data_IF_744606512028
#
_entry.id   IF_744606512028
#
_cell.length_a   1.000
_cell.length_b   1.000
_cell.length_c   1.000
_cell.angle_alpha   90.00
_cell.angle_beta   90.00
_cell.angle_gamma   90.00
#
_symmetry.space_group_name_H-M   'P 1'
#
loop_
_entity.id
_entity.type
_entity.pdbx_description
1 polymer ?
#
# COMPACT_ATOMS: atom_id res chain seq x y z
N UNK A 1 52.61 31.92 -5.19
CA UNK A 1 52.42 30.75 -5.98
C UNK A 1 52.41 29.63 -5.73
N UNK A 2 52.89 29.18 -5.47
CA UNK A 2 52.91 27.42 -5.34
C UNK A 2 52.18 27.29 -3.92
N UNK A 3 51.43 27.65 -3.41
CA UNK A 3 50.45 27.59 -2.21
C UNK A 3 48.76 27.71 -3.21
N UNK A 4 48.64 28.58 -4.07
CA UNK A 4 47.53 28.94 -4.84
C UNK A 4 47.61 28.27 -5.87
N UNK A 5 48.62 27.51 -6.64
CA UNK A 5 48.60 26.43 -7.72
C UNK A 5 48.15 24.89 -7.12
N UNK A 6 48.87 24.95 -5.34
CA UNK A 6 48.13 23.44 -4.65
C UNK A 6 46.70 23.91 -4.88
N UNK A 7 45.92 24.84 -4.12
CA UNK A 7 44.86 24.89 -3.70
C UNK A 7 43.94 24.62 -5.61
N UNK A 8 44.03 25.40 -6.37
CA UNK A 8 43.45 25.13 -7.68
C UNK A 8 43.36 23.82 -8.00
N UNK A 9 44.80 23.25 -7.88
CA UNK A 9 44.87 21.56 -8.50
C UNK A 9 43.66 20.65 -7.28
N UNK A 10 43.46 21.39 -6.15
CA UNK A 10 42.50 20.66 -5.07
C UNK A 10 41.09 20.70 -5.63
N UNK A 11 40.98 21.80 -5.71
CA UNK A 11 39.69 22.34 -6.14
C UNK A 11 39.24 21.47 -7.27
N UNK A 12 40.00 21.77 -8.11
CA UNK A 12 39.59 21.22 -9.85
C UNK A 12 39.39 19.48 -9.51
N UNK A 13 40.38 18.93 -8.26
CA UNK A 13 40.22 17.25 -8.54
C UNK A 13 38.91 17.34 -7.40
N UNK A 14 38.33 17.94 -7.01
CA UNK A 14 37.30 17.58 -6.20
C UNK A 14 35.91 18.36 -6.92
N UNK A 15 36.07 19.59 -7.96
CA UNK A 15 34.82 19.13 -8.75
C UNK A 15 34.31 17.81 -9.84
N UNK A 16 35.62 17.51 -10.06
CA UNK A 16 35.60 15.95 -10.28
C UNK A 16 34.69 15.08 -10.14
N UNK A 17 35.18 15.16 -8.28
CA UNK A 17 34.59 14.06 -7.48
C UNK A 17 32.83 14.82 -6.92
N UNK A 18 32.07 15.39 -7.98
CA UNK A 18 31.09 16.61 -7.03
C UNK A 18 31.40 16.68 -5.84
N UNK A 19 32.62 17.18 -5.34
CA UNK A 19 32.68 17.92 -4.06
C UNK A 19 32.91 16.79 -3.22
N UNK A 20 32.96 15.93 -3.08
CA UNK A 20 33.36 14.30 -2.57
C UNK A 20 34.62 13.96 -1.89
N UNK A 21 34.86 14.12 -1.09
CA UNK A 21 36.26 13.71 -0.18
C UNK A 21 36.54 12.32 -1.11
N UNK A 22 37.31 11.87 -0.70
CA UNK A 22 38.16 10.59 -1.20
C UNK A 22 37.40 9.17 -0.08
N UNK A 23 37.53 9.56 1.16
CA UNK A 23 36.20 9.23 1.77
C UNK A 23 34.84 8.69 1.32
N UNK A 24 34.11 9.78 1.16
CA UNK A 24 33.08 10.13 0.69
C UNK A 24 32.75 9.23 -0.40
N UNK A 25 33.83 9.55 -1.44
CA UNK A 25 33.57 8.40 -2.64
C UNK A 25 33.22 7.38 -2.42
N UNK A 26 34.38 6.65 -1.76
CA UNK A 26 34.44 4.86 -1.23
C UNK A 26 32.85 4.72 -0.61
N UNK A 27 32.16 6.16 0.17
CA UNK A 27 30.82 5.60 1.19
C UNK A 27 29.93 5.61 -0.34
N UNK A 28 30.21 6.65 -1.36
CA UNK A 28 28.92 6.02 -2.27
C UNK A 28 29.25 4.81 -2.88
N UNK A 29 30.23 4.31 -3.13
CA UNK A 29 30.85 3.10 -4.07
C UNK A 29 30.04 2.05 -3.11
N UNK A 30 29.99 1.94 -1.56
CA UNK A 30 29.68 1.00 -0.70
C UNK A 30 27.86 1.14 -0.64
N UNK A 31 27.41 2.54 -0.39
CA UNK A 31 26.03 2.33 -0.94
C UNK A 31 25.28 2.05 -2.65
N UNK A 32 26.32 2.39 -3.16
CA UNK A 32 25.85 1.66 -4.69
C UNK A 32 25.96 0.09 -4.72
N UNK A 33 26.95 -0.41 -4.05
CA UNK A 33 27.04 -1.88 -4.08
C UNK A 33 25.83 -2.40 -2.98
N UNK A 34 25.82 -1.96 -1.68
CA UNK A 34 24.58 -2.36 -0.74
C UNK A 34 23.09 -2.50 -1.12
N UNK A 35 23.28 -1.13 -2.01
CA UNK A 35 21.75 -1.29 -2.40
C UNK A 35 21.76 -1.86 -3.32
N UNK A 36 21.87 -2.32 -4.08
CA UNK A 36 22.03 -3.46 -5.34
C UNK A 36 21.86 -2.71 -6.89
N UNK A 37 22.46 -1.51 -6.49
CA UNK A 37 22.92 -0.68 -8.01
C UNK A 37 21.78 0.05 -7.85
N UNK A 38 21.34 0.62 -6.72
CA UNK A 38 19.87 1.94 -6.64
C UNK A 38 21.24 2.99 -6.84
N UNK A 39 20.90 4.00 -7.90
CA UNK A 39 21.24 5.09 -8.38
C UNK A 39 20.61 6.34 -7.55
N UNK A 40 19.87 6.26 -7.22
CA UNK A 40 18.61 7.13 -6.30
C UNK A 40 19.19 7.16 -5.07
N UNK A 41 19.47 6.27 -4.56
CA UNK A 41 20.08 6.06 -3.13
C UNK A 41 21.08 6.47 -3.05
N UNK A 42 22.27 6.66 -3.82
CA UNK A 42 23.35 7.24 -3.94
C UNK A 42 23.51 8.44 -4.06
N UNK A 43 22.62 9.31 -5.42
CA UNK A 43 22.10 11.01 -5.85
C UNK A 43 21.62 11.67 -4.40
N UNK A 44 20.41 10.82 -3.12
CA UNK A 44 20.08 11.14 -2.00
C UNK A 44 21.54 11.21 -1.27
N UNK A 45 22.16 10.55 -1.37
CA UNK A 45 23.55 10.37 -0.66
C UNK A 45 24.50 11.65 -1.03
N UNK A 46 24.56 11.76 -2.23
CA UNK A 46 25.73 13.14 -2.97
C UNK A 46 24.88 13.95 -2.62
N UNK A 47 23.52 14.55 -2.71
CA UNK A 47 22.73 15.35 -2.34
C UNK A 47 22.82 15.97 -0.67
N UNK A 48 22.69 15.22 0.14
CA UNK A 48 22.38 15.62 1.81
C UNK A 48 24.20 15.71 2.06
N UNK A 49 25.32 15.26 1.51
CA UNK A 49 26.39 15.84 1.73
C UNK A 49 26.99 17.23 1.08
N UNK A 50 26.65 17.19 -0.17
CA UNK A 50 26.62 18.92 -0.18
C UNK A 50 25.69 19.84 0.31
N UNK A 51 24.86 19.16 0.81
CA UNK A 51 23.74 20.36 0.66
C UNK A 51 24.36 20.61 2.45
N UNK A 52 24.75 20.06 3.54
CA UNK A 52 26.12 20.45 4.44
C UNK A 52 26.77 21.42 4.02
N UNK A 53 27.63 21.50 3.11
CA UNK A 53 29.02 22.26 1.94
C UNK A 53 28.30 23.48 1.65
N UNK A 54 26.84 23.59 1.69
CA UNK A 54 26.17 24.45 0.79
C UNK A 54 26.66 24.09 -0.82
N UNK A 55 26.94 23.13 -1.37
CA UNK A 55 27.35 23.37 -2.57
C UNK A 55 26.59 22.99 -3.84
N UNK A 56 26.32 23.26 -4.86
CA UNK A 56 25.32 23.27 -5.78
C UNK A 56 24.73 21.92 -5.89
N UNK A 57 23.60 21.24 -6.46
CA UNK A 57 22.68 20.54 -6.82
C UNK A 57 23.31 19.72 -7.61
N UNK A 58 23.53 18.89 -8.08
CA UNK A 58 23.73 17.81 -9.06
C UNK A 58 23.27 17.04 -9.93
N UNK A 59 22.65 17.13 -11.15
CA UNK A 59 21.63 16.32 -11.93
C UNK A 59 22.20 14.72 -11.82
N UNK A 60 20.71 14.16 -11.89
CA UNK A 60 21.10 12.53 -11.96
C UNK A 60 22.26 11.85 -12.73
N UNK A 61 22.23 12.61 -14.19
CA UNK A 61 23.12 12.06 -14.81
C UNK A 61 24.61 12.04 -14.82
N UNK A 62 24.83 13.65 -13.40
CA UNK A 62 26.41 13.52 -12.97
C UNK A 62 26.39 12.96 -11.55
N UNK A 63 25.64 12.32 -11.10
CA UNK A 63 25.56 11.43 -10.54
C UNK A 63 26.08 10.01 -11.13
N UNK A 64 25.11 9.55 -11.49
CA UNK A 64 25.40 8.55 -12.45
C UNK A 64 26.83 8.42 -12.91
N UNK A 65 27.26 9.51 -13.96
CA UNK A 65 28.78 9.32 -14.23
C UNK A 65 29.87 8.98 -13.24
N UNK A 66 29.78 9.79 -11.90
CA UNK A 66 30.74 9.80 -10.87
C UNK A 66 30.58 8.10 -10.59
N UNK A 67 29.47 7.77 -10.40
CA UNK A 67 29.16 6.35 -9.95
C UNK A 67 30.08 5.48 -10.83
N UNK A 68 29.55 5.55 -11.59
CA UNK A 68 30.21 4.42 -12.97
C UNK A 68 31.88 4.36 -13.36
N UNK A 69 32.39 5.84 -12.96
CA UNK A 69 33.36 6.02 -13.24
C UNK A 69 34.37 5.50 -12.00
N UNK A 70 33.95 5.94 -10.81
CA UNK A 70 34.69 5.43 -9.20
C UNK A 70 34.26 3.70 -9.39
N UNK A 71 32.84 3.10 -9.90
CA UNK A 71 32.67 1.77 -9.68
C UNK A 71 33.59 1.04 -10.69
N UNK A 72 33.93 1.28 -11.81
CA UNK A 72 34.66 1.00 -13.03
C UNK A 72 36.73 1.25 -13.14
N UNK A 73 37.31 2.35 -11.94
CA UNK A 73 38.33 2.80 -11.67
C UNK A 73 38.71 1.78 -10.57
N UNK A 74 37.86 1.10 -9.34
CA UNK A 74 38.09 0.71 -8.31
C UNK A 74 38.20 -0.91 -8.66
N UNK A 75 39.43 -1.35 -8.35
CA UNK A 75 39.89 -2.88 -7.80
C UNK A 75 38.88 -3.63 -7.36
N UNK A 76 38.57 -4.90 -7.87
CA UNK A 76 37.65 -5.94 -7.80
C UNK A 76 37.93 -6.35 -6.13
N UNK A 77 39.08 -6.57 -5.57
CA UNK A 77 39.27 -6.60 -4.28
C UNK A 77 38.97 -5.66 -3.22
N UNK A 78 38.98 -4.48 -4.12
CA UNK A 78 38.41 -3.56 -2.93
C UNK A 78 36.79 -3.37 -3.10
N UNK A 79 36.28 -3.39 -4.04
CA UNK A 79 34.53 -3.57 -4.33
C UNK A 79 34.02 -4.87 -3.04
N UNK A 80 34.96 -6.10 -3.46
CA UNK A 80 34.52 -7.20 -2.86
C UNK A 80 34.72 -6.89 -0.52
N UNK A 81 35.84 -6.16 -0.54
CA UNK A 81 36.23 -5.26 0.12
C UNK A 81 34.89 -4.72 0.94
N UNK A 82 34.58 -3.98 0.52
CA UNK A 82 33.22 -2.30 0.52
C UNK A 82 31.71 -3.33 1.16
N UNK A 83 31.46 -4.51 0.09
CA UNK A 83 30.20 -5.19 -0.24
C UNK A 83 30.75 -6.56 1.45
N UNK A 84 31.76 -6.88 1.29
CA UNK A 84 31.45 -8.19 2.71
C UNK A 84 31.97 -7.38 3.93
N UNK A 85 32.38 -6.48 3.93
CA UNK A 85 32.91 -5.60 5.18
C UNK A 85 34.31 -6.08 5.89
N UNK A 86 35.22 -6.20 4.82
CA UNK A 86 36.54 -6.51 5.62
C UNK A 86 37.67 -5.60 7.04
N UNK A 87 37.96 -6.08 7.79
CA UNK A 87 38.24 -5.52 8.66
C UNK A 87 39.47 -4.02 8.65
N UNK A 88 39.31 -2.73 9.21
CA UNK A 88 40.17 -1.37 8.89
C UNK A 88 39.06 -0.38 8.19
N UNK A 89 40.10 -0.02 7.07
CA UNK A 89 39.37 1.05 6.48
C UNK A 89 37.85 0.74 5.52
N UNK A 90 37.81 -0.47 4.93
CA UNK A 90 36.30 -0.39 4.51
C UNK A 90 35.21 -0.62 5.59
N UNK A 91 36.05 -1.04 6.77
CA UNK A 91 34.79 -1.63 7.59
C UNK A 91 33.96 -0.14 8.09
N UNK A 92 34.64 1.13 8.28
CA UNK A 92 34.12 2.47 8.30
C UNK A 92 33.31 2.91 7.44
N UNK A 93 33.73 3.08 6.22
CA UNK A 93 33.40 2.98 5.00
C UNK A 93 31.56 2.32 5.09
N UNK A 94 31.97 1.06 4.96
CA UNK A 94 30.46 0.91 5.20
C UNK A 94 30.16 0.59 6.25
N UNK A 95 30.05 0.91 7.05
CA UNK A 95 29.32 1.15 8.24
C UNK A 95 28.31 2.52 8.06
N UNK A 96 29.22 3.67 7.34
CA UNK A 96 28.56 4.90 7.20
C UNK A 96 28.02 4.85 5.87
N UNK A 97 27.88 3.84 4.88
CA UNK A 97 26.73 3.42 4.42
C UNK A 97 25.57 2.76 4.57
N UNK A 98 25.91 1.61 5.93
CA UNK A 98 24.53 0.96 6.07
C UNK A 98 24.18 1.63 6.70
N UNK A 99 24.79 2.96 7.74
CA UNK A 99 23.69 3.25 8.69
C UNK A 99 22.71 4.61 7.61
N UNK A 100 23.47 5.00 6.53
CA UNK A 100 22.46 5.83 5.64
C UNK A 100 21.51 4.91 5.22
N UNK A 101 22.03 3.77 4.50
CA UNK A 101 20.84 2.87 3.88
C UNK A 101 19.80 2.72 4.61
N UNK A 102 19.75 2.42 6.33
CA UNK A 102 19.31 2.01 6.77
C UNK A 102 17.92 3.23 7.30
N UNK A 103 18.29 4.62 7.60
CA UNK A 103 18.10 5.34 6.99
C UNK A 103 17.31 5.91 6.51
N UNK A 104 17.90 5.59 5.07
CA UNK A 104 16.72 5.97 4.25
C UNK A 104 15.37 4.72 3.79
N UNK A 105 15.52 3.47 4.18
CA UNK A 105 14.68 2.39 4.55
C UNK A 105 13.71 3.32 5.82
N UNK A 106 14.22 3.27 6.75
CA UNK A 106 13.30 4.11 8.27
C UNK A 106 12.27 5.17 7.31
N UNK A 107 13.02 6.23 6.91
CA UNK A 107 12.18 6.98 5.64
C UNK A 107 11.31 6.59 5.09
N UNK A 108 11.28 5.70 3.95
CA UNK A 108 10.30 4.68 3.01
C UNK A 108 9.27 4.53 4.15
N UNK A 109 9.99 3.76 4.70
CA UNK A 109 8.85 2.83 5.90
C UNK A 109 7.35 3.75 6.75
N UNK A 110 8.13 4.92 7.43
CA UNK A 110 7.01 6.11 8.06
C UNK A 110 6.81 6.77 7.52
N UNK A 111 7.11 7.23 5.84
CA UNK A 111 6.34 7.77 4.39
C UNK A 111 5.07 6.62 4.15
N UNK A 112 5.66 5.20 4.46
CA UNK A 112 4.50 4.13 3.98
C UNK A 112 3.37 3.99 5.41
N UNK A 113 4.19 4.52 6.45
CA UNK A 113 2.45 4.80 7.95
C UNK A 113 2.19 5.63 8.05
N UNK A 114 2.40 6.90 7.52
CA UNK A 114 1.74 7.92 7.23
C UNK A 114 0.57 8.03 5.94
N UNK A 115 1.28 7.33 5.23
CA UNK A 115 0.24 6.92 4.19
C UNK A 115 -0.73 6.09 4.58
N UNK A 116 -0.63 5.32 5.76
CA UNK A 116 -1.87 4.84 6.26
C UNK A 116 -2.65 5.53 7.33
N UNK A 117 -2.24 6.36 7.73
CA UNK A 117 -2.79 7.68 8.57
C UNK A 117 -1.96 7.26 10.06
N UNK A 118 -0.51 6.22 9.72
CA UNK A 118 -0.63 5.76 11.60
C UNK A 118 1.01 6.79 11.43
N UNK A 119 1.38 7.32 12.76
CA UNK A 119 2.20 8.04 13.35
C UNK A 119 2.46 6.94 13.79
N UNK A 120 3.87 6.59 14.00
CA UNK A 120 4.95 5.82 14.52
C UNK A 120 5.48 5.99 15.39
N UNK A 121 5.49 5.50 16.99
CA UNK A 121 6.32 5.79 18.03
C UNK A 121 7.81 6.13 17.67
N UNK A 122 8.01 6.70 18.53
CA UNK A 122 9.84 6.82 18.86
C UNK A 122 10.52 5.41 19.09
N UNK A 123 9.90 4.36 19.85
CA UNK A 123 10.89 3.05 20.03
C UNK A 123 10.10 2.46 18.84
N UNK A 124 9.25 2.53 18.01
CA UNK A 124 8.84 2.05 16.96
C UNK A 124 9.34 2.52 15.38
N UNK A 125 9.88 3.53 15.20
CA UNK A 125 10.86 4.24 14.71
C UNK A 125 12.18 3.62 14.31
N UNK A 126 12.89 3.47 15.61
CA UNK A 126 14.01 3.23 16.33
C UNK A 126 14.37 1.65 16.51
N UNK A 127 13.25 0.82 16.57
CA UNK A 127 13.27 -0.48 16.09
C UNK A 127 13.36 -0.90 14.92
N UNK A 128 12.42 -0.24 13.73
CA UNK A 128 12.69 -0.70 12.46
C UNK A 128 14.36 0.19 11.73
N UNK A 129 14.77 0.82 12.32
CA UNK A 129 16.05 1.38 11.62
C UNK A 129 16.68 0.11 12.21
N UNK A 130 16.89 -0.22 13.53
CA UNK A 130 17.75 -1.03 14.02
C UNK A 130 17.99 -2.26 12.94
N UNK A 131 16.44 -2.85 12.79
CA UNK A 131 16.09 -3.99 11.98
C UNK A 131 17.19 -3.90 10.33
N UNK A 132 16.48 -2.73 10.24
CA UNK A 132 17.49 -2.78 8.42
C UNK A 132 19.14 -2.35 8.85
N UNK A 133 19.51 -2.13 10.27
CA UNK A 133 21.07 -2.04 10.41
C UNK A 133 21.67 -3.60 10.52
N UNK A 134 20.84 -4.56 11.38
CA UNK A 134 21.12 -5.98 10.82
C UNK A 134 20.78 -6.67 9.73
N UNK A 135 19.65 -6.31 8.86
CA UNK A 135 19.88 -6.45 7.60
C UNK A 135 20.83 -6.27 6.74
N UNK A 136 21.90 -5.30 7.19
CA UNK A 136 22.75 -5.61 6.08
C UNK A 136 24.22 -5.82 6.95
N UNK A 137 24.29 -6.52 7.94
CA UNK A 137 24.76 -7.39 8.64
C UNK A 137 26.03 -6.42 9.33
N UNK A 138 25.72 -5.87 9.38
CA UNK A 138 26.63 -4.14 10.53
C UNK A 138 26.12 -4.73 11.85
N UNK A 139 27.31 -5.11 12.49
CA UNK A 139 27.14 -5.38 14.50
C UNK A 139 27.11 -4.08 15.12
N UNK A 140 28.12 -3.03 14.21
CA UNK A 140 28.56 -2.09 14.86
C UNK A 140 27.78 -0.77 15.24
N UNK A 141 26.28 -1.20 15.00
CA UNK A 141 24.82 -0.01 14.98
C UNK A 141 25.18 0.71 16.76
N UNK A 142 24.27 1.34 16.96
CA UNK A 142 24.35 2.09 18.27
C UNK A 142 23.77 1.48 19.93
N UNK A 143 24.31 0.61 20.44
CA UNK A 143 24.38 -0.02 21.12
C UNK A 143 23.23 0.78 22.67
N UNK A 144 23.51 1.89 22.64
CA UNK A 144 22.80 2.64 23.33
C UNK A 144 21.39 2.81 22.50
N UNK A 145 21.39 2.64 21.30
CA UNK A 145 19.49 3.17 21.15
C UNK A 145 18.84 1.90 20.63
N UNK A 146 20.11 0.61 21.10
CA UNK A 146 19.48 -1.14 21.27
C UNK A 146 19.25 -0.90 22.65
N UNK A 147 19.96 -0.71 24.00
CA UNK A 147 19.20 -0.88 25.08
C UNK A 147 18.58 0.04 25.52
N UNK A 148 18.18 1.35 24.46
CA UNK A 148 17.14 2.43 25.13
C UNK A 148 15.44 1.77 24.08
N UNK A 149 15.40 0.69 22.77
CA UNK A 149 14.32 0.18 22.03
C UNK A 149 14.30 -0.49 23.77
N UNK A 150 15.02 -1.82 23.44
CA UNK A 150 14.82 -3.19 24.72
C UNK A 150 14.63 -2.62 26.31
N UNK A 151 14.58 -1.44 26.62
CA UNK A 151 14.11 -0.69 28.01
C UNK A 151 13.21 0.03 27.98
N UNK A 152 12.68 0.40 27.32
CA UNK A 152 11.83 1.56 26.84
C UNK A 152 10.65 1.45 28.19
N UNK A 153 9.95 0.53 27.91
CA UNK A 153 8.91 0.14 29.45
C UNK A 153 9.58 0.78 30.89
N UNK A 154 10.51 0.27 31.07
CA UNK A 154 11.54 0.34 32.29
C UNK A 154 12.35 1.02 32.58
N UNK A 155 12.43 1.61 31.77
CA UNK A 155 13.74 3.09 32.53
C UNK A 155 13.43 4.40 31.40
N UNK A 156 12.47 5.61 32.13
CA UNK A 156 12.12 6.79 32.06
C UNK A 156 13.62 7.67 31.27
N UNK A 157 14.98 7.26 31.63
CA UNK A 157 15.94 7.80 30.58
C UNK A 157 16.50 7.07 28.97
N UNK A 158 15.73 5.98 28.99
CA UNK A 158 15.83 5.14 27.86
C UNK A 158 14.86 5.97 26.73
N UNK A 159 13.62 6.26 27.36
CA UNK A 159 12.46 6.74 26.81
C UNK A 159 13.03 8.22 26.26
N UNK A 160 13.64 9.32 27.29
CA UNK A 160 14.32 10.26 26.84
C UNK A 160 15.11 10.42 25.69
N UNK A 161 16.04 9.25 25.45
CA UNK A 161 17.10 9.13 24.51
C UNK A 161 16.63 8.89 23.36
N UNK A 162 15.45 7.80 23.39
CA UNK A 162 14.62 7.53 21.79
C UNK A 162 13.56 8.54 20.80
N UNK A 163 13.19 9.88 22.02
CA UNK A 163 12.37 10.49 21.98
C UNK A 163 13.55 11.84 21.06
N UNK A 164 14.95 11.72 22.00
CA UNK A 164 15.51 12.80 21.46
C UNK A 164 16.44 12.26 19.99
N UNK A 165 16.86 11.01 20.26
CA UNK A 165 17.31 10.40 18.50
C UNK A 165 15.86 10.84 17.70
N UNK A 166 14.66 10.21 17.46
CA UNK A 166 13.62 10.62 17.21
C UNK A 166 13.38 11.51 16.34
N UNK A 167 13.77 12.72 17.11
CA UNK A 167 13.41 14.25 16.82
C UNK A 167 14.71 14.76 15.78
N UNK A 168 16.05 14.39 16.29
CA UNK A 168 17.03 14.82 15.61
C UNK A 168 16.87 14.00 14.01
N UNK A 169 16.98 12.59 13.80
CA UNK A 169 16.10 11.99 13.19
C UNK A 169 15.32 12.38 12.14
N UNK A 170 14.25 13.09 12.64
CA UNK A 170 13.07 13.37 11.87
C UNK A 170 13.64 14.62 11.19
N UNK A 171 14.10 15.81 12.39
CA UNK A 171 14.79 17.22 11.51
C UNK A 171 15.41 16.97 10.35
N UNK A 172 16.50 15.81 10.22
CA UNK A 172 18.30 15.63 9.25
C UNK A 172 17.05 14.85 8.10
N UNK A 173 16.16 14.73 8.09
CA UNK A 173 15.17 14.00 6.93
C UNK A 173 13.94 14.98 6.63
N UNK A 174 13.67 15.67 7.01
CA UNK A 174 12.85 16.76 7.40
C UNK A 174 11.25 15.65 6.82
N UNK A 175 11.12 14.75 7.53
CA UNK A 175 10.04 14.07 7.72
C UNK A 175 9.25 14.54 9.23
N UNK A 176 8.12 15.28 9.11
CA UNK A 176 7.45 15.41 9.73
C UNK A 176 6.70 14.49 10.93
N UNK A 177 6.40 14.52 12.09
CA UNK A 177 5.32 13.93 12.59
C UNK A 177 3.74 14.78 11.78
N UNK A 178 3.56 13.78 10.74
CA UNK A 178 2.35 13.76 10.02
C UNK A 178 1.66 13.08 11.03
N UNK A 179 1.02 13.74 12.38
CA UNK A 179 -0.57 13.69 12.25
C UNK A 179 -0.81 14.41 10.93
N UNK A 180 -1.59 13.36 10.28
CA UNK A 180 -2.32 13.96 9.57
C UNK A 180 -2.06 15.68 9.83
N UNK A 181 -2.10 16.50 8.79
CA UNK A 181 -3.55 17.65 8.49
C UNK A 181 -4.30 16.94 7.92
N UNK A 182 -5.41 16.41 8.68
CA UNK A 182 -6.39 15.87 8.38
C UNK A 182 -6.92 16.94 7.22
N UNK A 183 -6.55 16.44 5.75
CA UNK A 183 -6.94 17.26 4.86
C UNK A 183 -7.97 18.04 5.23
N UNK A 184 -7.95 19.15 5.27
CA UNK A 184 -9.59 19.89 5.85
C UNK A 184 -10.45 19.36 5.13
N UNK A 185 -11.20 18.57 6.04
CA UNK A 185 -12.28 17.39 5.02
C UNK A 185 -13.21 18.49 3.62
N UNK A 186 -12.93 17.94 2.73
CA UNK A 186 -12.93 18.43 1.75
C UNK A 186 -14.38 19.21 1.50
N UNK A 187 -14.54 20.10 1.51
CA UNK A 187 -15.75 21.15 2.33
C UNK A 187 -16.67 20.55 2.50
N UNK A 188 -17.15 20.25 3.90
CA UNK A 188 -18.33 19.35 4.57
C UNK A 188 -19.43 18.74 3.17
N UNK A 189 -20.01 20.00 2.35
CA UNK A 189 -20.34 20.24 1.21
C UNK A 189 -20.39 19.27 0.22
N UNK A 190 -18.78 19.35 -0.51
CA UNK A 190 -18.47 18.58 -1.44
C UNK A 190 -18.50 16.82 -0.93
N UNK A 191 -17.85 16.32 0.54
CA UNK A 191 -18.00 14.96 0.53
C UNK A 191 -19.87 14.85 0.91
N UNK A 192 -20.41 15.72 1.13
CA UNK A 192 -21.93 15.35 1.07
C UNK A 192 -22.47 15.05 -0.10
N UNK A 193 -22.42 15.71 -0.98
CA UNK A 193 -22.78 15.69 -2.21
C UNK A 193 -21.91 14.53 -2.73
N UNK A 194 -20.41 14.10 -2.65
CA UNK A 194 -20.40 12.63 -3.83
C UNK A 194 -20.90 12.04 -2.78
N UNK A 195 -21.34 11.69 -1.32
CA UNK A 195 -21.70 10.73 -0.67
C UNK A 195 -23.28 10.61 -1.71
N UNK A 196 -23.83 11.63 -1.78
CA UNK A 196 -25.56 11.93 -2.12
C UNK A 196 -25.64 11.21 -3.41
N UNK A 197 -24.68 11.67 -4.12
CA UNK A 197 -24.72 11.30 -6.00
C UNK A 197 -24.01 9.50 -5.93
N UNK A 198 -23.33 9.12 -4.86
CA UNK A 198 -23.36 7.24 -5.01
C UNK A 198 -24.74 6.87 -4.37
N UNK A 199 -25.37 7.35 -3.37
CA UNK A 199 -26.40 6.94 -3.02
C UNK A 199 -27.56 6.51 -4.03
N UNK A 200 -27.46 7.75 -4.49
CA UNK A 200 -28.83 7.91 -5.96
C UNK A 200 -28.39 6.54 -6.48
N UNK A 201 -27.19 7.18 -6.75
CA UNK A 201 -27.42 5.92 -8.11
C UNK A 201 -26.87 4.55 -7.70
N UNK A 202 -26.42 4.49 -6.75
CA UNK A 202 -26.58 3.14 -6.31
C UNK A 202 -28.31 2.72 -6.19
N UNK A 203 -29.15 3.51 -5.85
CA UNK A 203 -30.40 3.24 -5.46
C UNK A 203 -31.36 2.96 -7.11
N UNK A 204 -30.24 4.35 -7.79
CA UNK A 204 -31.32 4.44 -9.14
C UNK A 204 -31.09 2.67 -10.04
N UNK A 205 -29.96 2.40 -9.78
CA UNK A 205 -29.61 1.13 -10.65
C UNK A 205 -30.48 -0.24 -10.03
N UNK A 206 -30.71 -0.45 -8.31
CA UNK A 206 -31.07 -1.27 -7.76
C UNK A 206 -32.82 -1.07 -7.74
N UNK A 207 -33.21 0.33 -7.94
CA UNK A 207 -34.92 0.15 -8.85
C UNK A 207 -34.70 -0.39 -10.02
N UNK A 208 -34.14 -0.07 -11.23
CA UNK A 208 -33.96 -0.08 -12.54
C UNK A 208 -33.72 -1.96 -12.26
N UNK A 209 -33.02 -2.57 -11.75
CA UNK A 209 -32.64 -4.05 -11.09
C UNK A 209 -34.14 -4.62 -10.99
N UNK A 210 -35.19 -3.85 -9.69
CA UNK A 210 -36.55 -4.70 -9.50
C UNK A 210 -37.51 -4.23 -10.97
N UNK A 211 -37.64 -3.39 -11.54
CA UNK A 211 -38.23 -3.04 -12.93
C UNK A 211 -38.08 -3.64 -14.02
N UNK A 212 -36.87 -4.63 -14.05
CA UNK A 212 -36.60 -5.84 -14.62
C UNK A 212 -36.95 -6.99 -14.02
N UNK A 213 -37.66 -7.09 -13.10
CA UNK A 213 -37.57 -8.63 -12.22
C UNK A 213 -36.61 -9.26 -11.73
N UNK A 214 -35.53 -8.64 -11.84
CA UNK A 214 -34.48 -8.51 -11.06
C UNK A 214 -34.18 -8.55 -9.64
N UNK A 215 -33.53 -9.19 -8.71
CA UNK A 215 -33.47 -8.91 -7.04
C UNK A 215 -31.99 -8.10 -6.78
N UNK A 216 -32.09 -7.53 -6.16
CA UNK A 216 -30.60 -6.66 -6.56
C UNK A 216 -29.40 -7.10 -5.56
N UNK A 217 -27.93 -7.29 -6.09
CA UNK A 217 -27.35 -7.92 -5.05
C UNK A 217 -26.17 -7.13 -4.77
N UNK A 218 -25.85 -6.41 -3.96
CA UNK A 218 -24.63 -5.07 -4.05
C UNK A 218 -22.89 -6.46 -3.71
N UNK A 219 -22.22 -5.92 -4.11
CA UNK A 219 -21.37 -6.49 -4.44
C UNK A 219 -20.11 -5.20 -4.25
N UNK A 220 -19.13 -5.58 -3.27
CA UNK A 220 -17.76 -4.28 -3.39
C UNK A 220 -16.52 -5.71 -3.85
N UNK A 221 -15.53 -5.02 -4.31
CA UNK A 221 -14.54 -5.41 -5.00
C UNK A 221 -13.80 -4.08 -4.34
N UNK A 222 -12.74 -4.92 -3.80
CA UNK A 222 -11.14 -3.91 -4.00
C UNK A 222 -10.06 -4.88 -3.54
N UNK A 223 -9.22 -4.53 -3.52
CA UNK A 223 -7.46 -4.93 -3.87
C UNK A 223 -6.78 -4.87 -2.16
N UNK A 224 -6.17 -5.62 -1.44
CA UNK A 224 -5.64 -5.44 -0.45
C UNK A 224 -3.86 -5.55 -0.61
N UNK A 225 -3.25 -4.85 -0.77
CA UNK A 225 -1.76 -5.20 0.10
C UNK A 225 -1.99 -5.87 1.33
N UNK A 226 -1.73 -7.50 1.38
CA UNK A 226 -0.77 -8.19 2.03
C UNK A 226 0.62 -8.98 1.86
N UNK A 227 1.12 -8.83 2.65
CA UNK A 227 2.76 -9.75 2.74
C UNK A 227 3.11 -10.21 1.36
N UNK A 228 3.59 -9.59 0.76
CA UNK A 228 3.86 -10.31 -0.86
C UNK A 228 3.22 -10.62 -1.80
N UNK A 229 1.95 -10.50 -1.59
CA UNK A 229 0.78 -10.47 -2.70
C UNK A 229 -0.52 -9.17 -2.05
N UNK A 230 -0.77 -9.44 -3.84
CA UNK A 230 -2.37 -8.56 -4.02
C UNK A 230 -3.48 -9.12 -3.42
N UNK A 231 -4.38 -9.13 -2.34
CA UNK A 231 -5.83 -9.98 -1.75
C UNK A 231 -7.00 -9.05 -2.74
N UNK A 232 -7.46 -9.86 -3.24
CA UNK A 232 -8.92 -9.49 -3.83
C UNK A 232 -10.30 -10.29 -3.94
N UNK A 233 -10.55 -9.51 -2.00
CA UNK A 233 -12.06 -10.30 -1.98
C UNK A 233 -13.15 -9.57 -2.71
N UNK A 234 -14.16 -10.47 -2.76
CA UNK A 234 -15.32 -10.00 -2.96
C UNK A 234 -16.20 -10.23 -2.14
N UNK A 235 -17.21 -9.19 -1.58
CA UNK A 235 -18.11 -9.20 -0.37
C UNK A 235 -19.93 -9.04 -1.11
N UNK A 236 -20.72 -9.69 -0.39
CA UNK A 236 -21.89 -9.09 -1.03
C UNK A 236 -23.34 -9.30 -0.02
N UNK A 237 -24.29 -8.83 -0.12
CA UNK A 237 -25.29 -8.16 0.84
C UNK A 237 -25.77 -9.50 1.12
N UNK A 238 -25.89 -10.48 0.60
CA UNK A 238 -26.82 -12.33 -0.20
C UNK A 238 -25.46 -12.70 0.64
N UNK A 239 -26.22 -13.63 1.98
CA UNK A 239 -25.41 -14.22 3.12
C UNK A 239 -25.45 -15.84 2.53
N UNK A 240 -25.85 -15.99 1.57
CA UNK A 240 -26.27 -17.58 0.63
C UNK A 240 -25.35 -17.63 -0.39
N UNK A 241 -24.81 -16.84 -1.15
CA UNK A 241 -24.05 -16.24 -2.27
C UNK A 241 -22.31 -16.21 -1.24
N UNK A 242 -22.31 -15.05 -0.68
CA UNK A 242 -20.95 -15.00 -0.07
C UNK A 242 -20.23 -16.39 0.37
N UNK A 243 -20.11 -17.43 0.31
CA UNK A 243 -19.28 -18.73 0.22
C UNK A 243 -19.03 -19.02 -0.85
N UNK A 244 -19.22 -18.03 -2.01
CA UNK A 244 -19.18 -18.78 -3.53
C UNK A 244 -18.71 -18.00 -4.11
N UNK A 245 -18.66 -16.69 -3.94
CA UNK A 245 -17.79 -15.49 -4.82
C UNK A 245 -16.36 -15.94 -4.83
N UNK A 246 -16.07 -15.92 -5.80
CA UNK A 246 -14.54 -15.86 -6.62
C UNK A 246 -13.87 -14.23 -5.77
N UNK A 247 -12.93 -15.30 -5.09
CA UNK A 247 -11.45 -14.08 -4.27
C UNK A 247 -10.17 -14.55 -5.01
N UNK A 248 -9.35 -13.46 -5.40
CA UNK A 248 -7.92 -13.68 -5.92
C UNK A 248 -6.63 -13.30 -5.12
N UNK A 249 -5.74 -14.14 -5.22
CA UNK A 249 -4.40 -13.80 -4.54
C UNK A 249 -3.54 -13.45 -6.06
N UNK A 250 -3.30 -12.26 -6.20
CA UNK A 250 -2.75 -11.93 -7.63
C UNK A 250 -0.76 -11.65 -6.93
N UNK A 251 -0.05 -11.95 -6.97
CA UNK A 251 1.39 -12.30 -6.78
C UNK A 251 2.65 -12.13 -7.96
N UNK A 252 3.41 -11.20 -7.88
CA UNK A 252 3.93 -11.18 -8.68
C UNK A 252 5.13 -12.84 -8.89
N UNK A 253 5.36 -13.03 -10.43
CA UNK A 253 5.72 -14.40 -10.82
C UNK A 253 7.15 -14.91 -10.12
N UNK A 254 7.85 -13.75 -9.02
CA UNK A 254 9.29 -13.47 -8.79
C UNK A 254 9.19 -14.28 -7.49
N UNK A 255 8.09 -13.74 -6.96
CA UNK A 255 7.67 -13.99 -5.61
C UNK A 255 6.91 -15.01 -4.68
N UNK A 256 6.09 -15.28 -5.98
CA UNK A 256 5.11 -16.66 -5.81
C UNK A 256 5.62 -17.77 -7.16
N UNK A 257 6.38 -18.82 -6.51
CA UNK A 257 6.86 -19.81 -7.62
C UNK A 257 5.75 -20.92 -7.78
N UNK A 258 6.22 -21.36 -9.15
CA UNK A 258 5.36 -22.03 -9.65
C UNK A 258 5.32 -23.66 -8.89
N UNK A 259 6.07 -24.01 -8.52
CA UNK A 259 6.39 -25.22 -7.23
C UNK A 259 5.62 -24.65 -5.93
N UNK A 260 5.82 -23.79 -5.52
CA UNK A 260 4.38 -23.01 -4.22
C UNK A 260 3.36 -23.32 -4.45
N UNK A 261 2.88 -22.91 -5.54
CA UNK A 261 1.23 -23.42 -6.08
C UNK A 261 1.14 -24.01 -6.13
N UNK A 262 1.92 -24.89 -7.01
CA UNK A 262 1.28 -26.75 -7.12
C UNK A 262 1.31 -27.12 -5.70
N UNK A 263 2.06 -27.49 -4.85
CA UNK A 263 2.16 -27.69 -3.50
C UNK A 263 1.35 -27.24 -2.98
N UNK A 264 0.61 -25.81 -2.50
CA UNK A 264 -0.47 -26.14 -2.02
C UNK A 264 -2.29 -25.56 -2.51
N UNK A 265 -2.32 -26.19 -4.11
CA UNK A 265 -3.11 -26.13 -4.58
C UNK A 265 -4.30 -27.40 -4.49
N UNK A 266 -3.88 -28.33 -4.01
CA UNK A 266 -4.93 -29.52 -3.07
C UNK A 266 -5.58 -28.99 -1.90
N UNK A 267 -5.28 -27.80 -1.39
CA UNK A 267 -5.79 -27.46 0.01
C UNK A 267 -6.39 -25.84 -0.46
N UNK A 268 -6.19 -25.47 -1.57
CA UNK A 268 -7.23 -24.45 -2.20
C UNK A 268 -8.20 -24.39 -2.04
N UNK A 269 -9.01 -24.04 -1.53
CA UNK A 269 -11.12 -23.47 -1.51
C UNK A 269 -11.23 -23.27 -3.31
N UNK A 270 -12.02 -24.07 -3.40
CA UNK A 270 -12.37 -23.99 -5.32
C UNK A 270 -12.85 -22.73 -5.56
N UNK A 271 -13.26 -22.10 -4.86
CA UNK A 271 -13.47 -20.17 -5.18
C UNK A 271 -12.39 -19.31 -4.54
N UNK A 272 -11.28 -19.77 -4.48
CA UNK A 272 -9.94 -19.27 -4.19
C UNK A 272 -8.86 -19.50 -5.64
N UNK A 273 -8.87 -18.24 -6.29
CA UNK A 273 -7.93 -17.69 -6.94
C UNK A 273 -6.41 -17.63 -7.45
N UNK A 274 -5.30 -18.29 -7.55
CA UNK A 274 -4.44 -17.74 -7.28
C UNK A 274 -2.99 -17.35 -8.66
N UNK A 275 -3.04 -16.02 -8.98
CA UNK A 275 -2.66 -15.81 -9.99
C UNK A 275 -1.40 -15.36 -9.88
N UNK A 276 -0.54 -15.52 -10.90
CA UNK A 276 1.25 -15.75 -11.03
C UNK A 276 1.27 -14.45 -12.21
N UNK A 277 1.30 -13.03 -11.76
CA UNK A 277 1.23 -12.20 -12.48
C UNK A 277 3.06 -11.63 -13.08
N UNK A 278 2.87 -10.78 -13.62
CA UNK A 278 4.07 -10.11 -13.96
C UNK A 278 4.61 -9.14 -12.94
N UNK A 279 3.77 -8.37 -12.29
CA UNK A 279 3.35 -7.41 -11.43
C UNK A 279 2.23 -8.22 -10.55
N UNK A 280 2.63 -7.29 -9.23
CA UNK A 280 1.60 -7.70 -7.89
C UNK A 280 0.12 -6.65 -8.38
N UNK A 281 0.28 -6.41 -8.91
CA UNK A 281 -0.82 -4.80 -9.27
C UNK A 281 -2.27 -5.04 -10.21
N UNK A 282 -3.32 -4.55 -9.52
CA UNK A 282 -4.48 -4.79 -10.65
C UNK A 282 -4.05 -3.83 -11.45
N UNK A 283 -4.74 -4.58 -12.81
CA UNK A 283 -4.58 -4.38 -14.37
C UNK A 283 -5.78 -4.63 -15.30
N UNK A 284 -6.12 -3.80 -16.05
CA UNK A 284 -7.26 -3.74 -17.13
C UNK A 284 -7.57 -5.52 -17.47
N UNK A 285 -6.43 -6.24 -17.66
CA UNK A 285 -6.62 -8.00 -18.03
C UNK A 285 -7.06 -8.44 -16.75
N UNK A 286 -6.80 -8.15 -15.56
CA UNK A 286 -6.50 -9.13 -13.83
C UNK A 286 -8.31 -8.33 -13.97
N UNK A 287 -8.60 -7.31 -13.69
CA UNK A 287 -10.20 -6.74 -13.99
C UNK A 287 -11.10 -7.91 -14.55
N UNK A 288 -10.75 -7.79 -16.10
CA UNK A 288 -11.61 -8.57 -16.90
C UNK A 288 -11.60 -10.09 -16.53
N UNK A 289 -10.61 -10.61 -16.27
CA UNK A 289 -10.79 -12.05 -15.57
C UNK A 289 -11.99 -11.85 -14.35
N UNK A 290 -11.58 -11.28 -13.60
CA UNK A 290 -12.23 -11.30 -11.75
C UNK A 290 -13.87 -10.85 -12.76
N UNK A 291 -14.05 -10.23 -13.44
CA UNK A 291 -15.14 -10.03 -13.95
C UNK A 291 -16.14 -11.73 -14.95
N UNK A 292 -14.78 -12.15 -15.44
CA UNK A 292 -15.56 -13.35 -15.99
C UNK A 292 -15.73 -14.31 -15.23
N UNK A 293 -14.91 -14.51 -13.77
CA UNK A 293 -15.01 -15.36 -13.05
C UNK A 293 -16.49 -15.08 -11.72
N UNK A 294 -16.31 -13.61 -11.80
CA UNK A 294 -17.67 -12.99 -11.07
C UNK A 294 -19.07 -13.53 -11.85
N UNK A 295 -18.98 -13.55 -13.59
CA UNK A 295 -20.09 -13.72 -13.80
C UNK A 295 -20.27 -15.17 -14.21
N UNK A 296 -19.19 -15.92 -14.40
CA UNK A 296 -19.42 -17.55 -14.70
C UNK A 296 -20.33 -17.73 -12.60
N UNK A 297 -20.01 -17.62 -11.62
CA UNK A 297 -20.97 -17.57 -10.01
C UNK A 297 -22.08 -17.32 -10.32
N UNK A 298 -22.37 -15.79 -10.83
CA UNK A 298 -23.54 -15.89 -11.31
C UNK A 298 -24.42 -15.80 -11.96
N UNK A 299 -23.85 -16.59 -13.17
CA UNK A 299 -24.78 -17.13 -14.28
C UNK A 299 -25.50 -18.34 -12.89
N UNK A 300 -25.32 -18.91 -11.86
CA UNK A 300 -25.81 -20.36 -11.53
C UNK A 300 -27.36 -19.52 -10.66
N UNK A 301 -27.51 -17.60 -10.48
CA UNK A 301 -28.40 -17.17 -9.78
C UNK A 301 -28.87 -15.66 -10.63
N UNK A 302 -30.09 -16.46 -11.43
CA UNK A 302 -30.56 -16.27 -12.84
C UNK A 302 -31.27 -14.98 -12.30
N UNK A 303 -32.00 -15.04 -10.92
CA UNK A 303 -32.59 -14.04 -9.88
C UNK A 303 -32.30 -13.17 -9.56
N UNK A 304 -31.00 -12.71 -9.47
CA UNK A 304 -30.24 -11.74 -8.71
C UNK A 304 -29.34 -10.82 -10.42
N UNK A 305 -29.25 -9.70 -10.29
CA UNK A 305 -28.76 -8.22 -10.53
C UNK A 305 -27.20 -8.18 -10.09
N UNK A 306 -25.96 -8.19 -10.55
CA UNK A 306 -24.83 -7.91 -9.67
C UNK A 306 -24.73 -6.68 -9.94
N UNK A 307 -24.60 -5.75 -8.69
CA UNK A 307 -23.91 -4.40 -8.87
C UNK A 307 -22.95 -4.45 -8.01
N UNK A 308 -21.81 -3.98 -8.65
CA UNK A 308 -20.93 -4.35 -8.41
C UNK A 308 -19.99 -2.24 -8.25
N UNK A 309 -20.06 -1.93 -6.87
CA UNK A 309 -19.23 -1.25 -6.34
C UNK A 309 -17.83 -1.41 -5.93
N UNK A 310 -16.85 -0.37 -7.08
CA UNK A 310 -15.31 -0.04 -6.82
C UNK A 310 -15.08 0.90 -6.65
N UNK A 311 -13.98 1.33 -6.45
CA UNK A 311 -13.07 2.57 -6.48
C UNK A 311 -12.75 3.48 -7.91
N UNK A 312 -12.73 4.62 -7.98
CA UNK A 312 -11.74 4.80 -9.30
C UNK A 312 -10.61 4.96 -9.65
N UNK A 313 -9.61 3.80 -9.12
CA UNK A 313 -8.83 3.07 -9.80
C UNK A 313 -8.94 2.88 -11.67
N UNK A 314 -7.61 3.08 -11.85
CA UNK A 314 -7.92 3.55 -13.92
C UNK A 314 -8.09 2.37 -13.92
N UNK A 315 -7.67 1.04 -13.38
CA UNK A 315 -8.05 -0.24 -14.12
C UNK A 315 -9.61 -0.66 -14.06
N UNK A 316 -10.27 0.09 -13.53
CA UNK A 316 -11.83 -0.36 -12.65
C UNK A 316 -12.43 0.17 -13.78
N UNK A 317 -12.38 1.73 -13.89
CA UNK A 317 -12.91 2.48 -15.10
C UNK A 317 -12.77 2.57 -16.53
N UNK A 318 -11.50 1.55 -16.72
CA UNK A 318 -11.00 1.67 -17.91
C UNK A 318 -12.09 1.54 -18.99
N UNK A 319 -12.20 1.68 -20.15
CA UNK A 319 -13.26 1.32 -21.13
C UNK A 319 -13.14 -0.23 -21.67
N UNK A 320 -12.52 -0.82 -21.02
CA UNK A 320 -12.32 -2.55 -21.47
C UNK A 320 -12.72 -3.15 -20.29
N UNK A 321 -12.76 -3.00 -19.45
CA UNK A 321 -12.92 -3.35 -18.15
C UNK A 321 -14.46 -3.19 -17.65
N UNK A 322 -14.91 -2.00 -17.70
CA UNK A 322 -16.50 -1.40 -18.71
C UNK A 322 -17.30 -2.44 -19.30
N UNK A 323 -16.90 -2.30 -20.72
CA UNK A 323 -17.38 -3.23 -21.28
C UNK A 323 -17.14 -4.90 -21.02
N UNK A 324 -16.04 -5.25 -20.53
CA UNK A 324 -16.33 -6.46 -19.97
C UNK A 324 -17.34 -6.69 -18.78
N UNK A 325 -17.42 -5.77 -17.84
CA UNK A 325 -18.57 -5.83 -16.88
C UNK A 325 -20.02 -6.00 -17.69
N UNK A 326 -20.15 -4.69 -18.19
CA UNK A 326 -21.23 -5.19 -19.01
C UNK A 326 -21.63 -6.33 -19.82
N UNK A 327 -20.61 -6.72 -20.83
CA UNK A 327 -20.57 -8.07 -21.36
C UNK A 327 -20.99 -9.37 -20.40
N UNK A 328 -20.58 -9.21 -19.36
CA UNK A 328 -20.98 -10.18 -18.17
C UNK A 328 -22.34 -10.03 -17.52
N UNK A 329 -23.21 -8.96 -17.80
CA UNK A 329 -23.97 -8.33 -17.15
C UNK A 329 -24.05 -8.00 -15.32
N UNK A 330 -22.97 -7.48 -15.60
CA UNK A 330 -22.73 -6.59 -14.16
C UNK A 330 -22.43 -5.48 -14.23
N UNK A 331 -23.48 -4.49 -13.42
CA UNK A 331 -23.74 -3.52 -13.45
C UNK A 331 -22.72 -2.79 -12.29
N UNK A 332 -21.99 -1.53 -12.81
CA UNK A 332 -20.90 -1.01 -12.14
C UNK A 332 -21.13 0.12 -11.19
N UNK A 333 -21.32 0.41 -10.36
CA UNK A 333 -21.91 1.53 -9.52
C UNK A 333 -20.28 2.33 -8.64
N UNK A 334 -19.28 3.38 -9.78
CA UNK A 334 -17.85 3.47 -9.35
C UNK A 334 -18.58 4.62 -7.88
N UNK A 335 -17.49 4.39 -6.87
CA UNK A 335 -17.27 5.21 -5.77
C UNK A 335 -16.25 6.17 -5.73
N UNK A 336 -16.67 7.85 -5.77
CA UNK A 336 -16.42 9.03 -6.03
C UNK A 336 -14.93 9.21 -5.62
N UNK A 337 -13.61 9.60 -5.77
CA UNK A 337 -12.67 9.63 -5.19
C UNK A 337 -12.75 10.55 -3.92
N UNK A 338 -11.90 9.95 -3.01
CA UNK A 338 -11.72 10.28 -1.42
C UNK A 338 -13.27 9.93 -0.47
N UNK A 339 -14.29 8.85 -1.09
CA UNK A 339 -14.85 8.33 -0.45
C UNK A 339 -14.43 7.04 -0.05
N UNK A 340 -13.64 6.48 -0.52
CA UNK A 340 -13.25 4.84 -0.32
C UNK A 340 -12.91 4.27 1.32
N UNK A 341 -12.40 5.99 1.87
CA UNK A 341 -12.11 5.23 3.34
C UNK A 341 -13.80 5.42 3.98
N UNK A 342 -14.50 5.91 3.28
CA UNK A 342 -15.39 6.46 4.48
C UNK A 342 -16.96 5.48 3.37
N UNK A 343 -16.88 4.89 2.69
CA UNK A 343 -18.52 4.67 2.25
C UNK A 343 -18.19 2.93 1.21
N UNK A 344 -16.55 2.84 0.94
CA UNK A 344 -16.20 1.51 0.57
C UNK A 344 -16.21 0.19 1.40
N UNK A 345 -17.26 -0.58 1.34
CA UNK A 345 -17.42 -1.96 2.66
C UNK A 345 -15.88 -2.53 3.19
N UNK A 346 -15.00 -2.42 1.78
CA UNK A 346 -14.35 -3.73 2.33
C UNK A 346 -12.94 -2.78 3.09
N UNK A 347 -13.11 -1.75 2.65
CA UNK A 347 -11.89 -0.73 3.40
C UNK A 347 -12.14 -0.22 4.69
N UNK A 348 -13.79 0.16 4.94
CA UNK A 348 -14.38 0.55 6.54
C UNK A 348 -14.63 -0.80 7.31
N UNK A 349 -14.85 -1.70 6.52
CA UNK A 349 -15.44 -2.53 7.33
C UNK A 349 -14.24 -4.41 7.39
N UNK A 350 -13.66 -4.86 6.43
CA UNK A 350 -13.22 -5.73 6.16
C UNK A 350 -11.30 -5.67 6.43
N UNK A 351 -10.41 -4.76 5.75
CA UNK A 351 -9.49 -4.57 5.57
C UNK A 351 -8.72 -5.05 6.92
N UNK A 352 -8.68 -3.53 7.50
CA UNK A 352 -7.97 -3.76 8.58
C UNK A 352 -8.15 -4.97 9.87
N UNK A 353 -9.29 -5.13 10.06
CA UNK A 353 -9.90 -6.60 10.70
C UNK A 353 -8.85 -7.74 10.24
N UNK A 354 -9.06 -7.71 8.69
CA UNK A 354 -8.34 -8.88 8.24
C UNK A 354 -7.15 -9.11 8.51
N UNK A 355 -6.93 -7.77 7.97
CA UNK A 355 -4.94 -7.75 8.23
C UNK A 355 -4.39 -7.52 9.21
N UNK A 356 -5.10 -7.62 10.44
CA UNK A 356 -5.14 -7.63 12.10
C UNK A 356 -5.03 -9.21 12.39
N UNK A 357 -6.26 -9.88 12.11
CA UNK A 357 -6.11 -11.32 12.28
C UNK A 357 -4.89 -11.69 11.61
N UNK A 358 -4.39 -11.55 10.09
CA UNK A 358 -3.39 -12.08 9.43
C UNK A 358 -2.24 -12.19 10.51
N UNK A 359 -1.84 -10.87 10.34
CA UNK A 359 -0.64 -10.32 11.74
C UNK A 359 -0.70 -11.26 12.63
N UNK A 360 -1.65 -11.65 13.57
CA UNK A 360 -1.28 -12.05 14.77
C UNK A 360 -1.51 -13.75 14.32
N UNK A 361 -1.93 -14.49 13.58
CA UNK A 361 -1.22 -15.93 13.01
C UNK A 361 0.52 -15.44 12.30
N UNK A 362 0.65 -15.27 12.37
CA UNK A 362 2.06 -14.47 11.76
C UNK A 362 2.87 -13.67 12.62
N UNK A 363 2.88 -13.69 13.42
CA UNK A 363 3.74 -13.51 14.45
C UNK A 363 4.94 -13.87 15.23
N UNK A 364 4.66 -15.17 15.16
CA UNK A 364 5.53 -16.13 15.58
C UNK A 364 6.38 -16.98 14.18
N UNK A 365 6.93 -15.95 13.28
CA UNK A 365 7.58 -16.77 12.30
C UNK A 365 7.99 -16.34 10.72
N UNK A 366 8.10 -14.87 10.78
CA UNK A 366 8.31 -14.09 9.43
C UNK A 366 9.99 -14.12 9.46
N UNK A 367 10.73 -15.28 8.77
CA UNK A 367 12.12 -15.45 8.40
C UNK A 367 12.76 -14.46 7.12
N UNK A 368 13.45 -13.76 6.57
CA UNK A 368 13.94 -13.59 5.87
C UNK A 368 13.55 -13.91 4.22
N UNK A 369 12.69 -14.92 4.49
CA UNK A 369 12.51 -15.48 2.50
C UNK A 369 12.35 -14.44 1.78
N UNK A 370 13.15 -13.85 0.70
CA UNK A 370 12.33 -13.36 -0.46
C UNK A 370 11.32 -14.17 -1.22
N UNK A 371 11.30 -15.94 -0.89
CA UNK A 371 10.06 -16.33 -1.80
C UNK A 371 8.70 -16.16 -0.40
N UNK A 372 7.62 -16.55 -1.26
CA UNK A 372 6.54 -16.27 -0.49
C UNK A 372 6.21 -17.90 0.65
N UNK A 373 6.00 -18.05 1.53
CA UNK A 373 6.28 -19.84 1.89
C UNK A 373 4.65 -19.95 2.32
N UNK A 374 5.04 -21.55 1.79
CA UNK A 374 3.42 -22.18 1.43
C UNK A 374 2.85 -21.98 3.08
N UNK A 375 3.40 -22.25 3.71
CA UNK A 375 2.45 -21.96 5.20
C UNK A 375 1.80 -20.63 5.43
N UNK A 376 1.98 -19.90 4.50
CA UNK A 376 1.63 -18.36 4.30
C UNK A 376 0.46 -18.54 3.82
N UNK A 377 0.18 -19.07 2.24
CA UNK A 377 -0.84 -19.55 1.73
C UNK A 377 -1.90 -20.30 2.06
N UNK A 378 -1.10 -21.55 2.59
CA UNK A 378 -2.44 -22.39 3.70
C UNK A 378 -2.81 -21.25 5.06
N UNK A 379 -2.47 -20.61 5.00
CA UNK A 379 -3.35 -19.91 6.20
C UNK A 379 -3.85 -18.66 6.20
N UNK A 380 -3.60 -17.93 4.83
CA UNK A 380 -3.89 -17.10 4.17
C UNK A 380 -5.89 -17.88 3.58
N UNK A 381 -5.34 -18.94 3.04
CA UNK A 381 -6.61 -19.64 2.71
C UNK A 381 -7.91 -20.06 4.01
N UNK A 382 -7.53 -20.45 4.65
CA UNK A 382 -8.05 -20.70 6.27
C UNK A 382 -8.62 -19.37 6.51
N UNK A 383 -8.10 -18.58 6.72
CA UNK A 383 -8.49 -17.22 7.20
C UNK A 383 -9.14 -16.27 6.31
N UNK A 384 -9.04 -16.57 4.95
CA UNK A 384 -9.93 -16.38 4.18
C UNK A 384 -11.56 -16.37 4.02
N UNK A 385 -11.20 -17.96 4.12
CA UNK A 385 -12.71 -18.53 4.56
C UNK A 385 -13.36 -17.98 5.60
N UNK A 386 -13.23 -18.30 6.84
CA UNK A 386 -13.29 -18.20 8.08
C UNK A 386 -13.72 -16.70 8.20
N UNK A 387 -12.65 -15.49 7.98
CA UNK A 387 -13.40 -14.07 7.97
C UNK A 387 -14.51 -13.61 7.17
N UNK A 388 -14.01 -13.71 5.43
CA UNK A 388 -15.06 -13.34 4.51
C UNK A 388 -16.68 -14.12 4.77
N UNK A 389 -16.38 -15.71 4.82
CA UNK A 389 -17.62 -16.25 4.27
C UNK A 389 -18.30 -16.25 5.73
N UNK A 390 -17.85 -16.21 7.03
CA UNK A 390 -18.17 -16.56 8.47
C UNK A 390 -18.93 -15.11 9.14
N UNK A 391 -19.01 -13.93 8.09
CA UNK A 391 -19.08 -12.78 8.46
C UNK A 391 -20.77 -12.31 7.58
N UNK A 392 -21.61 -11.72 8.03
CA UNK A 392 -22.61 -11.31 7.69
C UNK A 392 -22.88 -9.73 6.83
N UNK A 393 -22.58 -9.42 5.83
CA UNK A 393 -22.04 -8.30 5.04
C UNK A 393 -23.29 -7.19 5.16
N UNK A 394 -24.28 -7.47 5.21
CA UNK A 394 -25.51 -6.89 4.56
C UNK A 394 -25.68 -5.91 5.72
N UNK A 395 -25.24 -5.93 6.91
CA UNK A 395 -25.98 -5.01 7.98
C UNK A 395 -24.50 -3.94 7.70
N UNK A 396 -23.65 -4.13 7.63
CA UNK A 396 -22.39 -3.52 7.48
C UNK A 396 -22.55 -2.35 5.95
N UNK A 397 -23.50 -3.11 5.23
CA UNK A 397 -23.66 -2.64 3.45
C UNK A 397 -24.97 -1.46 4.34
N UNK A 398 -25.37 -1.94 4.97
CA UNK A 398 -26.71 -0.76 5.78
C UNK A 398 -26.29 0.33 6.24
N UNK A 399 -25.08 0.11 7.26
CA UNK A 399 -24.43 1.26 8.13
C UNK A 399 -23.60 2.08 7.18
N UNK A 400 -23.17 1.62 5.90
CA UNK A 400 -22.86 2.71 4.90
C UNK A 400 -24.11 3.40 4.23
N UNK A 401 -25.04 3.22 4.04
CA UNK A 401 -26.28 3.73 3.33
C UNK A 401 -26.13 3.13 1.86
N UNK A 402 -26.12 1.98 1.71
CA UNK A 402 -25.92 1.24 0.39
C UNK A 402 -27.03 0.58 0.42
N UNK A 403 -27.32 -0.24 1.10
CA UNK A 403 -28.44 -1.05 1.92
C UNK A 403 -29.39 -0.69 3.33
N UNK A 404 -30.43 0.63 2.75
CA UNK A 404 -30.78 1.14 3.75
C UNK A 404 -31.94 -0.32 4.46
N UNK A 405 -31.77 -0.38 5.68
CA UNK A 405 -33.32 -0.72 6.49
C UNK A 405 -33.70 0.27 6.97
N UNK A 406 -35.06 0.25 7.12
CA UNK A 406 -35.80 1.30 8.11
C UNK A 406 -35.85 0.56 9.89
N UNK A 407 -35.27 1.41 10.65
CA UNK A 407 -34.74 3.08 10.55
C UNK A 407 -33.08 3.02 10.25
N UNK A 408 -33.01 4.16 9.65
CA UNK A 408 -31.93 4.02 8.97
C UNK A 408 -30.93 4.13 9.69
N UNK A 409 -29.50 3.58 10.08
CA UNK A 409 -28.89 3.40 11.07
C UNK A 409 -27.20 3.50 10.09
N UNK A 410 -26.33 5.01 10.06
CA UNK A 410 -25.31 4.65 9.34
C UNK A 410 -24.04 4.71 10.51
N UNK A 411 -22.88 4.53 9.77
CA UNK A 411 -21.49 4.53 10.66
C UNK A 411 -21.12 5.92 11.18
N UNK A 412 -20.47 5.77 12.47
CA UNK A 412 -20.36 6.83 12.96
C UNK A 412 -19.59 8.47 12.15
N UNK A 413 -19.22 8.09 11.09
CA UNK A 413 -18.47 9.04 9.85
C UNK A 413 -19.04 9.36 8.96
N UNK A 414 -20.50 8.83 8.84
CA UNK A 414 -21.61 9.05 7.87
C UNK A 414 -22.88 9.21 8.64
N UNK A 415 -22.85 9.16 9.91
CA UNK A 415 -23.87 10.20 10.99
C UNK A 415 -24.41 11.30 9.96
N UNK A 416 -23.03 12.68 9.79
CA UNK A 416 -23.65 13.86 9.62
C UNK A 416 -24.30 13.80 8.12
N UNK A 417 -24.72 12.59 7.37
CA UNK A 417 -25.48 12.59 6.23
C UNK A 417 -26.87 12.14 6.31
N UNK A 418 -27.21 11.60 7.07
CA UNK A 418 -28.15 10.71 7.41
C UNK A 418 -29.41 11.27 7.72
N UNK A 419 -29.80 12.40 7.52
CA UNK A 419 -30.67 13.41 7.23
C UNK A 419 -30.86 13.39 5.76
N UNK A 420 -30.06 13.53 4.89
CA UNK A 420 -29.68 13.37 3.30
C UNK A 420 -30.91 12.69 3.13
N UNK A 421 -29.97 11.06 3.22
CA UNK A 421 -30.36 10.03 2.66
C UNK A 421 -31.88 9.64 3.46
N UNK A 422 -32.31 9.77 4.69
CA UNK A 422 -33.59 9.63 4.67
C UNK A 422 -34.43 10.82 4.07
N UNK A 423 -34.60 11.60 3.71
CA UNK A 423 -34.84 12.57 2.66
C UNK A 423 -35.23 12.00 1.56
N UNK A 424 -33.84 11.45 0.95
CA UNK A 424 -34.22 11.28 -0.74
C UNK A 424 -34.77 9.26 0.00
N UNK A 425 -34.96 8.92 0.45
CA UNK A 425 -35.23 7.50 0.98
C UNK A 425 -37.07 8.06 0.92
N UNK A 426 -37.62 8.89 1.59
CA UNK A 426 -39.00 9.49 1.73
C UNK A 426 -39.56 9.97 0.75
N UNK A 427 -38.60 10.47 -0.05
CA UNK A 427 -39.39 11.25 -1.71
C UNK A 427 -39.39 10.25 -2.58
N UNK A 428 -38.71 8.85 -2.66
CA UNK A 428 -38.84 7.67 -3.75
C UNK A 428 -39.83 7.22 -4.52
N UNK A 429 -41.02 7.35 -3.47
CA UNK A 429 -42.32 7.36 -4.33
C UNK A 429 -42.97 7.72 -5.29
N UNK A 430 -42.52 9.37 -4.67
CA UNK A 430 -42.65 10.51 -5.50
C UNK A 430 -41.57 10.49 -7.60
N UNK A 431 -40.78 10.30 -6.88
CA UNK A 431 -39.47 10.67 -8.18
C UNK A 431 -39.96 9.19 -9.11
N UNK A 432 -40.20 7.77 -8.93
CA UNK A 432 -40.46 6.87 -9.75
C UNK A 432 -41.76 7.60 -11.03
N UNK A 433 -42.39 8.11 -10.76
CA UNK A 433 -43.21 8.86 -11.55
C UNK A 433 -42.80 9.52 -12.55
N UNK A 434 -42.04 10.81 -12.07
CA UNK A 434 -41.49 11.29 -13.11
C UNK A 434 -40.31 10.29 -14.13
N UNK A 435 -39.41 9.89 -13.29
CA UNK A 435 -38.14 8.60 -14.45
C UNK A 435 -39.09 8.45 -15.45
N UNK A 436 -40.14 7.58 -15.11
CA UNK A 436 -40.75 6.70 -16.02
C UNK A 436 -41.27 8.04 -17.03
N UNK A 437 -42.00 9.05 -17.12
CA UNK A 437 -42.12 10.18 -17.65
C UNK A 437 -41.03 10.52 -18.36
N UNK A 438 -39.79 10.54 -18.12
CA UNK A 438 -38.41 10.46 -19.01
C UNK A 438 -38.25 9.75 -19.81
N UNK A 439 -38.35 8.33 -19.35
CA UNK A 439 -38.01 7.25 -20.28
C UNK A 439 -38.76 7.15 -21.30
N UNK A 440 -40.36 7.26 -20.88
CA UNK A 440 -40.77 7.74 -22.07
C UNK A 440 -41.01 8.37 -23.19
N UNK A 441 -40.63 10.08 -22.95
CA UNK A 441 -40.25 10.83 -23.92
C UNK A 441 -39.17 10.71 -25.05
N UNK A 442 -38.13 9.63 -24.36
CA UNK A 442 -37.10 9.25 -25.03
C UNK A 442 -36.41 7.43 -25.36
N UNK A 443 -37.43 7.28 -25.41
CA UNK A 443 -37.81 5.95 -26.62
C UNK A 443 -38.73 6.39 -27.80
#
# INVERSE_FOLDING_TARGET
>A
MASVRKALSRSKARAATLHLTVREASIVLAIYLLSRYNLNAVALYVASRNAVRQQPSHSAAEVRELTESLYLETSIDELIALECGEPGRHARVRHAAVSFLAELRTVEWLESQNMLGAAPSSAAMASKYLMFCEAFHDSRWDGALARAVHNNSLNHSAGRYLRKWSADFRERWNVAFRVLSVKPPAPCAELAAKVKTLWQWVFWLRHCCIGVGKIPILLNLDESYIPWLYYTPIICTNEALQPLLPRFLVAKRSVLSARAVRTVSAQKPDNLHIWREASAWSTVRVMKRVLEELSHVMAAFPAFQAILLLDCHASHIHPDTVRAANNSNIWMAVIPAGLTGLIQPLDTLAFSAFKFHLKQQFQMGLGESETLPEDFLRRVFALSQTFFNGRKWKAGFASLGLEPEAPVRLSRDLRPYQEALVWYLQLRPLATSLLQFFLVITS
#
